data_IF_996039620512
#
_entry.id   IF_996039620512
#
_cell.length_a   1.000
_cell.length_b   1.000
_cell.length_c   1.000
_cell.angle_alpha   90.00
_cell.angle_beta   90.00
_cell.angle_gamma   90.00
#
_symmetry.space_group_name_H-M   'P 1'
#
loop_
_entity.id
_entity.type
_entity.pdbx_description
1 polymer ?
#
# COMPACT_ATOMS: atom_id res chain seq x y z
N UNK A 1 -4.06 -15.44 8.92
CA UNK A 1 -4.98 -14.03 9.79
C UNK A 1 -4.02 -12.71 9.22
N UNK A 2 -4.74 -11.66 9.35
CA UNK A 2 -4.34 -10.45 8.65
C UNK A 2 -3.70 -9.68 9.75
N UNK A 3 -2.62 -9.02 9.88
CA UNK A 3 -1.79 -8.28 10.56
C UNK A 3 -2.14 -6.69 10.15
N UNK A 4 -2.65 -5.99 10.73
CA UNK A 4 -2.33 -4.20 10.46
C UNK A 4 -0.97 -3.90 10.04
N UNK A 5 -1.20 -3.33 8.82
CA UNK A 5 0.66 -2.71 8.86
C UNK A 5 0.67 -1.23 8.48
N UNK A 6 1.76 -0.49 8.79
CA UNK A 6 1.55 1.12 7.51
C UNK A 6 1.70 0.84 5.94
N UNK A 7 0.83 1.44 5.36
CA UNK A 7 1.09 1.63 3.88
C UNK A 7 1.84 2.17 3.43
N UNK A 8 3.14 2.16 3.96
CA UNK A 8 4.75 2.70 3.85
C UNK A 8 5.21 1.99 4.12
N UNK A 9 5.01 0.58 4.48
CA UNK A 9 6.14 -0.46 4.41
C UNK A 9 5.63 -1.51 3.73
N UNK A 10 4.51 -1.20 2.83
CA UNK A 10 4.60 -2.70 2.02
C UNK A 10 5.24 -2.28 0.84
N UNK A 11 5.41 -3.65 -0.22
CA UNK A 11 6.59 -3.94 -1.45
C UNK A 11 6.05 -4.13 -2.02
N UNK A 12 6.33 -4.35 -3.68
CA UNK A 12 5.92 -4.73 -4.70
C UNK A 12 6.29 -6.47 -4.58
N UNK A 13 4.83 -7.24 -4.20
CA UNK A 13 5.18 -8.87 -4.21
C UNK A 13 4.10 -9.02 -2.82
N UNK A 14 4.14 -8.43 -2.12
CA UNK A 14 3.47 -8.46 -0.63
C UNK A 14 2.34 -8.44 -1.01
N UNK A 15 1.42 -9.52 -0.11
CA UNK A 15 -0.30 -9.49 0.16
C UNK A 15 -0.48 -8.50 0.84
N UNK A 16 -1.82 -8.21 0.41
CA UNK A 16 -2.56 -6.78 1.00
C UNK A 16 -3.97 -7.25 1.00
N UNK A 17 -5.35 -7.16 1.60
CA UNK A 17 -6.53 -7.42 1.77
C UNK A 17 -6.73 -6.00 1.24
N UNK A 18 -7.86 -6.27 -0.26
CA UNK A 18 -8.44 -5.65 -0.76
C UNK A 18 -9.97 -5.92 -1.24
N UNK A 19 -11.20 -5.20 -0.79
CA UNK A 19 -12.62 -5.85 -0.47
C UNK A 19 -12.89 -7.26 0.23
N UNK A 20 -11.61 -7.81 1.13
CA UNK A 20 -12.18 -8.71 2.02
C UNK A 20 -11.35 -9.76 1.43
N UNK A 21 -10.64 -9.36 0.13
CA UNK A 21 -9.71 -10.47 -1.18
C UNK A 21 -8.45 -10.21 -0.39
N UNK A 22 -7.45 -11.51 -0.03
CA UNK A 22 -5.98 -11.34 -0.49
C UNK A 22 -5.59 -11.56 -2.11
N UNK A 23 -5.15 -9.71 -1.70
CA UNK A 23 -4.08 -9.69 -3.25
C UNK A 23 -3.08 -9.81 -2.98
N UNK A 24 -1.72 -9.61 -4.25
CA UNK A 24 -0.92 -9.50 -4.37
C UNK A 24 -0.23 -8.25 -5.35
N UNK A 25 0.33 -7.30 -4.92
CA UNK A 25 0.88 -5.98 -4.73
C UNK A 25 1.75 -6.34 -6.25
N UNK A 26 1.24 -5.90 -7.38
CA UNK A 26 1.28 -6.06 -8.94
C UNK A 26 2.43 -4.51 -9.01
N UNK A 27 2.22 -3.77 -8.22
CA UNK A 27 2.54 -2.21 -8.23
C UNK A 27 2.56 -1.36 -7.40
N UNK A 28 3.39 -0.57 -7.13
CA UNK A 28 2.98 0.61 -5.51
C UNK A 28 3.87 2.06 -5.99
N UNK A 29 3.14 2.83 -6.25
CA UNK A 29 3.45 4.09 -6.41
C UNK A 29 2.91 5.18 -5.14
N UNK A 30 4.20 6.62 -4.78
CA UNK A 30 4.20 6.87 -3.33
C UNK A 30 4.23 8.46 -3.91
N UNK A 31 3.10 9.18 -4.05
CA UNK A 31 3.39 10.62 -4.49
C UNK A 31 4.40 11.58 -3.21
N UNK A 32 4.79 12.26 -3.62
CA UNK A 32 5.70 13.50 -3.09
C UNK A 32 4.53 14.54 -2.35
N UNK A 33 4.57 13.92 -0.73
CA UNK A 33 4.29 15.35 -0.23
C UNK A 33 4.28 16.73 -0.20
N UNK A 34 3.71 17.57 0.10
CA UNK A 34 3.66 18.63 0.30
C UNK A 34 4.53 18.89 1.64
N UNK A 35 4.71 20.62 2.38
CA UNK A 35 5.97 20.97 3.28
C UNK A 35 5.30 20.11 4.46
N UNK A 36 3.98 20.32 4.56
CA UNK A 36 3.05 20.02 5.66
C UNK A 36 2.05 18.27 5.41
N UNK A 37 1.77 18.19 4.12
CA UNK A 37 1.17 17.06 3.66
C UNK A 37 1.94 15.81 3.58
N UNK A 38 0.46 14.78 3.79
CA UNK A 38 1.08 13.62 3.86
C UNK A 38 1.34 12.63 2.52
N UNK A 39 1.95 11.63 2.59
CA UNK A 39 2.54 11.56 1.32
C UNK A 39 1.21 10.07 0.72
N UNK A 40 0.76 9.95 -0.13
CA UNK A 40 -0.03 9.12 -0.80
C UNK A 40 0.20 8.06 -1.39
N UNK A 41 -0.10 6.62 -0.66
CA UNK A 41 0.22 5.34 -2.06
C UNK A 41 -0.58 5.07 -2.75
N UNK A 42 -0.46 5.12 -4.01
CA UNK A 42 -1.68 4.40 -5.01
C UNK A 42 -0.86 2.73 -5.38
N UNK A 43 -1.70 1.83 -5.13
CA UNK A 43 -1.64 0.57 -5.17
C UNK A 43 -2.42 -0.37 -6.08
N UNK A 44 -1.92 -1.14 -6.78
CA UNK A 44 -2.56 -2.24 -7.86
C UNK A 44 -2.36 -3.19 -7.82
N UNK A 45 -2.94 -4.55 -7.46
CA UNK A 45 -3.02 -5.38 -6.82
C UNK A 45 -3.92 -6.46 -7.14
#
# INVERSE_FOLDING_TARGET
MSKPSDVGALRVGSYIIIDDAPCKIVSYSKSKPGKHGAAKARIVA
#
